data_IF_399050423288
#
_entry.id   IF_399050423288
#
_cell.length_a   1.000
_cell.length_b   1.000
_cell.length_c   1.000
_cell.angle_alpha   90.00
_cell.angle_beta   90.00
_cell.angle_gamma   90.00
#
_symmetry.space_group_name_H-M   'P 1'
#
loop_
_entity.id
_entity.type
_entity.pdbx_description
1 polymer ?
#
# COMPACT_ATOMS: atom_id res chain seq x y z
N UNK A 1 0.78 8.38 13.90
CA UNK A 1 0.16 8.93 12.56
C UNK A 1 0.82 7.81 12.07
N UNK A 2 0.23 6.85 10.94
CA UNK A 2 1.30 6.06 9.71
C UNK A 2 1.43 6.51 8.60
N UNK A 3 2.64 6.32 8.96
CA UNK A 3 3.72 7.04 7.02
C UNK A 3 3.32 6.40 6.30
N UNK A 4 3.21 6.43 5.10
CA UNK A 4 2.79 5.53 3.98
C UNK A 4 3.96 5.25 3.20
N UNK A 5 4.07 4.73 2.01
CA UNK A 5 5.12 3.87 1.28
C UNK A 5 4.46 4.64 -0.09
N UNK A 6 5.51 4.92 -0.71
CA UNK A 6 5.41 5.28 -1.83
C UNK A 6 6.49 5.12 -2.91
N UNK A 7 5.94 4.29 -4.20
CA UNK A 7 6.98 3.62 -4.85
C UNK A 7 6.79 4.73 -5.90
N UNK A 8 7.49 3.99 -7.32
CA UNK A 8 7.77 5.33 -8.36
C UNK A 8 6.34 4.47 -8.95
N UNK A 9 5.76 5.14 -10.57
CA UNK A 9 4.72 4.06 -10.96
C UNK A 9 4.77 2.94 -11.63
N UNK A 10 3.69 1.90 -11.10
CA UNK A 10 4.07 0.84 -11.30
C UNK A 10 4.69 -0.05 -10.24
N UNK A 11 5.33 0.48 -9.18
CA UNK A 11 6.39 -0.37 -8.41
C UNK A 11 5.37 -0.71 -7.30
N UNK A 12 4.34 -0.44 -7.19
CA UNK A 12 3.73 -0.96 -6.16
C UNK A 12 2.52 -2.01 -6.35
N UNK A 13 2.82 -1.95 -7.71
CA UNK A 13 2.15 -3.44 -8.30
C UNK A 13 3.61 -4.64 -8.11
N UNK A 14 4.13 -3.91 -9.16
CA UNK A 14 5.37 -4.78 -9.49
C UNK A 14 5.54 -5.84 -7.51
N UNK A 15 5.38 -4.76 -6.49
CA UNK A 15 6.04 -4.86 -5.33
C UNK A 15 5.17 -6.21 -5.17
N UNK A 16 3.46 -6.17 -4.83
CA UNK A 16 2.58 -6.98 -4.81
C UNK A 16 2.69 -8.39 -5.19
N UNK A 17 3.15 -8.39 -7.15
CA UNK A 17 3.73 -9.54 -7.60
C UNK A 17 4.66 -10.10 -6.99
N UNK A 18 5.75 -9.56 -6.37
CA UNK A 18 6.95 -10.21 -6.04
C UNK A 18 6.50 -10.99 -5.01
N UNK A 19 5.38 -10.51 -3.98
CA UNK A 19 4.87 -10.75 -2.59
C UNK A 19 4.07 -11.77 -3.06
N UNK A 20 3.05 -12.40 -4.10
CA UNK A 20 2.52 -13.11 -4.35
C UNK A 20 3.18 -14.67 -5.04
N UNK A 21 4.31 -14.34 -5.30
CA UNK A 21 5.33 -15.26 -6.13
C UNK A 21 6.23 -15.33 -5.00
N UNK A 22 6.58 -15.05 -3.97
CA UNK A 22 7.14 -15.54 -3.01
C UNK A 22 6.98 -15.76 -1.43
N UNK A 23 5.09 -15.69 -1.58
CA UNK A 23 4.19 -16.35 -0.44
C UNK A 23 4.10 -17.67 -1.29
N UNK A 24 4.29 -18.05 -2.95
CA UNK A 24 3.60 -19.13 -3.23
C UNK A 24 1.76 -18.93 -3.54
N UNK A 25 1.56 -17.60 -3.49
CA UNK A 25 -0.03 -17.39 -3.58
C UNK A 25 -0.30 -17.39 -5.04
N UNK A 26 -1.26 -17.63 -5.23
CA UNK A 26 -1.86 -17.97 -6.88
C UNK A 26 -2.78 -16.45 -7.49
N UNK A 27 -3.01 -15.72 -6.38
CA UNK A 27 -3.30 -14.40 -6.82
C UNK A 27 -3.99 -13.56 -5.55
N UNK A 28 -3.60 -12.27 -6.25
CA UNK A 28 -4.19 -11.11 -5.33
C UNK A 28 -5.25 -11.28 -4.52
N UNK A 29 -6.04 -12.00 -4.72
CA UNK A 29 -7.25 -12.66 -3.99
C UNK A 29 -7.02 -13.80 -3.05
N UNK A 30 -6.39 -15.10 -3.30
CA UNK A 30 -5.42 -15.50 -2.35
C UNK A 30 -4.69 -14.67 -0.91
N UNK A 31 -3.87 -13.56 -1.40
CA UNK A 31 -3.39 -13.23 -0.51
C UNK A 31 -4.25 -12.76 0.38
N UNK A 32 -5.31 -11.83 -0.18
CA UNK A 32 -6.22 -11.32 0.79
C UNK A 32 -6.54 -12.23 1.71
N UNK A 33 -6.64 -13.74 1.94
CA UNK A 33 -7.28 -14.43 2.66
C UNK A 33 -5.76 -14.76 3.62
N UNK A 34 -4.79 -14.18 3.68
CA UNK A 34 -3.65 -14.80 4.42
C UNK A 34 -3.12 -13.36 5.18
N UNK A 35 -3.52 -12.21 4.92
CA UNK A 35 -3.02 -10.49 5.47
C UNK A 35 -4.60 -10.20 5.92
N UNK A 36 -4.48 -9.17 6.79
CA UNK A 36 -5.84 -8.60 7.74
C UNK A 36 -5.99 -7.58 7.20
N UNK A 37 -6.24 -7.55 5.57
CA UNK A 37 -6.40 -6.29 4.80
C UNK A 37 -7.55 -6.75 3.83
N UNK A 38 -8.99 -6.00 3.69
CA UNK A 38 -9.53 -6.61 2.67
C UNK A 38 -9.20 -6.71 1.37
N UNK A 39 -9.65 -7.55 0.35
CA UNK A 39 -9.36 -7.61 -1.12
C UNK A 39 -9.61 -6.26 -1.92
N UNK A 40 -11.07 -5.55 -1.56
CA UNK A 40 -10.80 -4.06 -1.95
C UNK A 40 -9.37 -2.96 -2.12
N UNK A 41 -9.29 -2.95 -0.48
CA UNK A 41 -7.75 -2.45 -0.03
C UNK A 41 -7.04 -3.11 -1.02
N UNK A 42 -6.39 -4.16 -1.05
CA UNK A 42 -5.20 -4.81 -2.10
C UNK A 42 -5.39 -4.19 -3.01
N UNK A 43 -6.67 -4.28 -3.73
CA UNK A 43 -6.99 -4.01 -4.77
C UNK A 43 -6.58 -2.70 -5.30
N UNK A 44 -7.11 -1.51 -4.64
CA UNK A 44 -6.68 -0.14 -4.59
C UNK A 44 -4.86 0.29 -4.62
N UNK A 45 -3.91 -0.87 -3.82
CA UNK A 45 -3.22 -1.07 -3.74
C UNK A 45 -2.34 -1.47 -5.08
N UNK A 46 -3.35 -2.60 -5.74
CA UNK A 46 -2.45 -2.76 -6.99
C UNK A 46 -2.63 -1.83 -8.00
N UNK A 47 -4.19 -1.42 -7.97
CA UNK A 47 -4.08 -0.16 -8.76
C UNK A 47 -3.35 0.88 -8.76
N UNK A 48 -2.76 1.00 -7.95
CA UNK A 48 -2.08 2.29 -7.37
C UNK A 48 -2.94 3.51 -7.02
N UNK A 49 -4.02 3.19 -6.44
CA UNK A 49 -5.05 4.23 -6.41
C UNK A 49 -5.05 5.03 -4.91
N UNK A 50 -4.25 3.91 -4.27
CA UNK A 50 -4.22 4.23 -2.68
C UNK A 50 -2.29 3.46 -2.50
N UNK A 51 -1.63 4.86 -1.94
CA UNK A 51 -0.56 4.74 -1.03
C UNK A 51 -0.48 3.57 0.07
N UNK A 52 0.29 2.72 0.23
CA UNK A 52 -0.19 1.98 1.62
C UNK A 52 0.21 2.14 2.43
N UNK A 53 -0.02 1.54 3.57
CA UNK A 53 0.40 2.17 4.86
C UNK A 53 1.83 1.41 5.17
N UNK A 54 2.86 2.05 5.92
CA UNK A 54 4.28 1.32 6.09
C UNK A 54 3.86 -0.08 7.10
N UNK A 55 3.18 0.12 8.11
CA UNK A 55 2.97 -1.31 8.90
C UNK A 55 2.74 -2.34 7.51
N UNK A 56 1.67 -2.13 6.95
CA UNK A 56 1.37 -3.02 6.39
C UNK A 56 2.07 -3.43 5.42
N UNK A 57 3.00 -2.45 4.33
CA UNK A 57 4.59 -2.63 4.13
C UNK A 57 5.61 -3.61 4.23
N UNK A 58 5.46 -3.31 5.66
CA UNK A 58 6.70 -4.16 6.68
C UNK A 58 5.84 -5.67 6.72
N UNK A 59 5.00 -5.75 7.05
CA UNK A 59 4.42 -7.13 7.32
C UNK A 59 4.44 -7.51 6.35
N UNK A 60 4.43 -7.23 5.21
CA UNK A 60 4.38 -7.89 3.45
C UNK A 60 5.85 -8.39 3.37
N UNK A 61 6.84 -7.50 3.50
CA UNK A 61 8.53 -7.68 3.50
C UNK A 61 8.64 -8.97 4.51
N UNK A 62 8.32 -8.71 5.86
CA UNK A 62 8.63 -9.78 6.47
C UNK A 62 8.25 -10.79 6.08
N UNK A 63 6.58 -11.23 5.59
CA UNK A 63 6.38 -12.41 5.36
C UNK A 63 7.08 -12.82 3.88
N UNK A 64 6.89 -12.14 3.31
CA UNK A 64 7.66 -12.67 1.58
C UNK A 64 9.19 -12.44 1.77
N UNK A 65 9.74 -12.41 3.25
CA UNK A 65 11.39 -12.40 3.58
C UNK A 65 12.00 -11.76 1.55
N UNK A 66 11.74 -10.32 1.71
CA UNK A 66 11.97 -9.67 0.39
C UNK A 66 12.68 -8.35 1.61
N UNK A 67 14.14 -8.37 0.54
CA UNK A 67 15.27 -7.32 1.59
C UNK A 67 14.68 -5.89 1.07
N UNK A 68 14.01 -4.95 1.87
CA UNK A 68 13.67 -3.84 1.46
C UNK A 68 15.04 -2.94 0.74
N UNK A 69 16.31 -3.02 0.96
CA UNK A 69 17.22 -2.59 -0.12
C UNK A 69 16.80 -2.89 -1.70
N UNK A 70 16.42 -3.98 -1.73
CA UNK A 70 16.23 -4.00 -3.64
C UNK A 70 15.11 -3.68 -4.16
N UNK A 71 14.36 -2.79 -2.88
CA UNK A 71 13.36 -2.06 -4.02
C UNK A 71 13.47 -0.25 -3.72
N UNK A 72 12.92 0.37 -5.00
CA UNK A 72 12.64 1.68 -4.83
C UNK A 72 11.43 1.99 -4.60
N UNK A 73 11.75 2.13 -3.34
CA UNK A 73 10.47 3.45 -3.01
C UNK A 73 10.90 5.10 -1.47
N UNK A 74 10.25 5.34 -1.09
CA UNK A 74 10.17 6.63 -0.15
C UNK A 74 8.84 6.15 0.42
N UNK A 75 9.19 7.34 1.59
CA UNK A 75 8.27 7.35 2.92
C UNK A 75 7.61 8.55 2.91
N UNK A 76 6.31 8.96 3.26
CA UNK A 76 5.03 10.19 2.87
C UNK A 76 4.96 9.79 4.54
N UNK A 77 4.64 11.53 4.85
CA UNK A 77 4.29 11.38 6.17
C UNK A 77 2.64 11.07 6.05
N UNK A 78 2.13 10.85 7.51
CA UNK A 78 0.39 10.01 7.52
C UNK A 78 -0.08 11.40 7.14
N UNK A 79 -0.22 12.31 7.10
CA UNK A 79 -1.50 13.73 6.80
C UNK A 79 -1.34 13.72 5.00
N UNK A 80 -1.03 12.62 4.56
CA UNK A 80 -1.34 12.50 2.62
C UNK A 80 -2.66 11.71 2.43
N UNK A 81 -3.56 12.84 1.78
CA UNK A 81 -4.69 12.78 1.69
C UNK A 81 -5.93 13.13 2.76
N UNK A 82 -5.13 13.27 4.10
CA UNK A 82 -6.09 14.16 5.02
C UNK A 82 -6.37 15.53 4.79
N UNK A 83 -7.50 15.83 4.49
CA UNK A 83 -7.92 17.30 4.64
C UNK A 83 -7.82 18.08 5.88
N UNK A 84 -6.98 18.76 6.45
CA UNK A 84 -6.99 18.94 8.29
C UNK A 84 -8.25 20.21 7.94
N UNK A 85 -8.90 19.31 8.40
CA UNK A 85 -10.72 20.39 8.84
C UNK A 85 -11.34 20.76 8.00
N UNK A 86 -12.55 20.66 8.12
CA UNK A 86 -13.57 20.93 7.23
C UNK A 86 -13.98 22.31 6.89
N UNK A 87 -12.62 22.76 6.32
CA UNK A 87 -12.85 24.02 5.60
C UNK A 87 -12.66 24.57 4.64
N UNK A 88 -13.78 22.94 3.55
CA UNK A 88 -14.15 23.20 2.46
C UNK A 88 -14.97 24.11 1.90
N UNK A 89 -14.88 25.34 1.75
CA UNK A 89 -15.50 26.84 2.31
C UNK A 89 -16.75 26.24 2.28
N UNK A 90 -17.64 27.33 2.73
CA UNK A 90 -19.11 27.73 2.40
C UNK A 90 -19.17 28.51 1.23
N UNK A 91 -19.50 27.66 0.41
CA UNK A 91 -20.54 28.01 -1.05
C UNK A 91 -21.51 28.88 -0.78
N UNK A 92 -21.05 30.46 -0.63
CA UNK A 92 -21.93 31.55 -0.50
C UNK A 92 -22.67 30.82 -1.98
N UNK A 93 -24.22 31.00 -2.13
CA UNK A 93 -24.96 31.14 -2.86
C UNK A 93 -25.83 32.63 -2.99
#
# INVERSE_FOLDING_TARGET
MQDRIRFKKGGQRKFLDLVIERIGSVSLRSLAEFVNVSYSSLKNYYSERRLMNKSFFEDLIYLAKIDASELDFGYVDGNWGQVKGGMIGRRKK
#
